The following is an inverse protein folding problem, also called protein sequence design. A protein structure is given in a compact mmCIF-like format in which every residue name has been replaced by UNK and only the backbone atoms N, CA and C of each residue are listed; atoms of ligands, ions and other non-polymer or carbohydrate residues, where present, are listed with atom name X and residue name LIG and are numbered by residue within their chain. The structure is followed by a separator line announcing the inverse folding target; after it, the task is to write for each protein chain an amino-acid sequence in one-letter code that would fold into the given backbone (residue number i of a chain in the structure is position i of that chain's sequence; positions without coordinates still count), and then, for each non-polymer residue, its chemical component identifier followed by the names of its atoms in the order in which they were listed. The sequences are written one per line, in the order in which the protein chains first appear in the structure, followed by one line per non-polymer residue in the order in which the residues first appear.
data_IF_066632047897
#
_entry.id   IF_066632047897
#
_cell.length_a   1.000
_cell.length_b   1.000
_cell.length_c   1.000
_cell.angle_alpha   90.00
_cell.angle_beta   90.00
_cell.angle_gamma   90.00
#
_symmetry.space_group_name_H-M   'P 1'
#
loop_
_entity.id
_entity.type
_entity.pdbx_description
1 polymer ?
#
# COMPACT_ATOMS: atom_id res chain seq x y z
N UNK A 1 -2.09 -15.01 1.76
CA UNK A 1 -3.35 -15.75 0.81
C UNK A 1 -4.52 -15.11 0.48
N UNK A 2 -4.60 -14.16 -1.27
CA UNK A 2 -5.31 -13.62 -1.18
C UNK A 2 -7.27 -14.15 -2.04
N UNK A 3 -6.68 -15.83 -2.04
CA UNK A 3 -7.73 -16.43 -2.68
C UNK A 3 -8.79 -16.58 -1.06
N UNK A 4 -8.03 -17.32 0.02
CA UNK A 4 -8.93 -17.05 0.83
C UNK A 4 -9.32 -16.02 2.18
N UNK A 5 -8.91 -14.88 1.44
CA UNK A 5 -9.48 -13.51 1.45
C UNK A 5 -10.63 -12.85 1.21
N UNK A 6 -10.22 -12.87 -0.10
CA UNK A 6 -11.77 -12.93 -1.25
C UNK A 6 -12.50 -13.84 -0.97
N UNK A 7 -12.60 -15.05 -0.86
CA UNK A 7 -13.25 -16.11 -0.45
C UNK A 7 -14.26 -15.85 0.56
N UNK A 8 -13.53 -15.56 2.10
CA UNK A 8 -14.22 -15.08 3.11
C UNK A 8 -14.65 -13.63 3.42
N UNK A 9 -14.97 -12.74 2.28
CA UNK A 9 -15.41 -11.33 2.23
C UNK A 9 -14.53 -10.58 3.08
N UNK A 10 -13.36 -10.47 3.28
CA UNK A 10 -12.60 -10.19 3.86
C UNK A 10 -11.79 -8.59 3.58
N UNK A 11 -12.02 -8.77 2.30
CA UNK A 11 -11.37 -7.87 1.54
C UNK A 11 -12.11 -7.09 0.56
N UNK A 12 -11.71 -5.90 0.36
CA UNK A 12 -12.44 -5.15 -0.78
C UNK A 12 -12.06 -5.17 -2.28
N UNK A 13 -10.43 -4.70 -2.01
CA UNK A 13 -9.54 -4.67 -2.94
C UNK A 13 -8.44 -4.95 -2.40
N UNK A 14 -7.25 -5.26 -3.58
CA UNK A 14 -5.91 -6.07 -3.20
C UNK A 14 -5.24 -4.86 -4.17
N UNK A 15 -3.93 -4.73 -4.03
CA UNK A 15 -2.92 -3.44 -4.80
C UNK A 15 -1.27 -4.54 -4.88
N UNK A 16 -1.28 -5.39 -5.82
CA UNK A 16 -0.13 -5.45 -6.07
C UNK A 16 1.51 -4.37 -6.20
N UNK A 17 2.60 -4.55 -5.47
CA UNK A 17 3.18 -3.14 -5.74
C UNK A 17 4.37 -3.93 -6.72
N UNK A 18 4.49 -2.98 -8.14
CA UNK A 18 5.16 -3.13 -9.18
C UNK A 18 5.60 -2.27 -9.60
N UNK A 19 6.26 -2.22 -10.78
CA UNK A 19 6.75 -0.78 -11.24
C UNK A 19 5.85 0.33 -10.70
N UNK A 20 6.66 1.33 -10.57
CA UNK A 20 5.59 2.59 -10.27
C UNK A 20 5.20 2.71 -9.03
N UNK A 21 6.03 2.03 -8.15
CA UNK A 21 6.11 2.51 -6.52
C UNK A 21 4.82 2.08 -5.74
N UNK A 22 4.89 2.20 -4.41
CA UNK A 22 3.50 2.72 -3.71
C UNK A 22 2.69 2.54 -3.93
N UNK A 23 2.74 4.51 -4.31
CA UNK A 23 1.33 4.94 -3.89
C UNK A 23 0.66 4.90 -5.37
N UNK A 24 1.22 4.63 -5.91
CA UNK A 24 1.01 4.93 -7.98
C UNK A 24 -0.67 3.29 -7.59
N UNK A 25 0.40 2.04 -7.51
CA UNK A 25 -0.45 0.97 -7.34
C UNK A 25 -1.29 0.57 -6.47
N UNK A 26 -1.10 1.73 -5.24
CA UNK A 26 -2.50 2.14 -4.15
C UNK A 26 -3.67 2.41 -4.98
N UNK A 27 -3.08 4.08 -4.98
CA UNK A 27 -4.09 4.38 -5.83
C UNK A 27 -5.41 4.32 -7.05
N UNK A 28 -4.49 3.08 -7.93
CA UNK A 28 -5.02 2.51 -9.12
C UNK A 28 -6.50 1.87 -8.52
N UNK A 29 -6.20 1.58 -7.36
CA UNK A 29 -7.34 0.61 -6.74
C UNK A 29 -8.23 0.86 -5.87
N UNK A 30 -7.86 2.09 -5.64
CA UNK A 30 -9.05 3.29 -4.77
C UNK A 30 -10.26 3.53 -5.76
N UNK A 31 -11.19 4.28 -5.61
CA UNK A 31 -11.95 4.65 -5.77
C UNK A 31 -11.80 6.54 -5.66
N UNK A 32 -12.50 7.43 -6.75
CA UNK A 32 -11.66 8.87 -6.68
C UNK A 32 -11.98 9.81 -5.17
N UNK A 33 -13.24 9.23 -4.65
CA UNK A 33 -13.48 10.29 -3.57
C UNK A 33 -12.79 9.69 -2.06
N UNK A 34 -11.96 8.56 -2.22
CA UNK A 34 -11.06 8.55 -1.23
C UNK A 34 -9.77 8.46 -1.29
N UNK A 35 -9.24 8.66 -0.34
CA UNK A 35 -7.45 8.97 0.44
C UNK A 35 -7.41 7.43 1.52
N UNK A 36 -6.14 6.92 0.70
CA UNK A 36 -5.45 6.33 2.06
C UNK A 36 -3.69 7.31 2.29
N UNK A 37 -3.84 7.02 3.71
CA UNK A 37 -2.79 7.67 4.33
C UNK A 37 -1.49 6.08 4.92
N UNK A 38 -0.72 6.03 4.50
CA UNK A 38 -0.17 4.93 4.44
C UNK A 38 1.56 4.70 5.81
N UNK A 39 1.70 4.37 7.05
CA UNK A 39 2.20 5.03 7.89
C UNK A 39 3.35 4.27 7.69
N UNK A 40 4.81 4.82 7.14
CA UNK A 40 6.06 4.08 6.95
C UNK A 40 6.44 3.59 8.17
N UNK A 41 6.24 4.01 9.30
CA UNK A 41 7.14 3.69 10.77
C UNK A 41 6.63 2.28 10.77
N UNK A 42 5.85 1.64 10.00
CA UNK A 42 4.93 0.27 10.36
C UNK A 42 5.52 -0.80 9.38
N UNK A 43 6.77 -0.39 8.79
CA UNK A 43 7.59 -1.25 8.49
C UNK A 43 9.21 -1.23 8.23
N UNK A 44 10.57 -1.55 8.23
CA UNK A 44 11.52 -1.31 8.12
C UNK A 44 11.69 -1.46 6.37
N UNK A 45 12.87 -0.78 5.80
CA UNK A 45 12.93 -0.59 4.50
C UNK A 45 13.87 -1.66 4.59
N UNK A 46 14.02 -2.42 3.18
CA UNK A 46 15.18 -3.72 3.02
C UNK A 46 16.61 -3.36 2.81
N UNK A 47 17.78 -3.50 3.02
CA UNK A 47 18.69 -3.14 2.76
C UNK A 47 19.23 -2.97 1.71
N UNK A 48 18.60 -3.77 0.89
CA UNK A 48 18.99 -3.57 -0.38
C UNK A 48 18.57 -2.03 -1.13
N UNK A 49 16.76 -1.65 -0.90
CA UNK A 49 16.88 -0.25 -0.74
C UNK A 49 17.67 1.13 0.23
N UNK A 50 17.78 0.39 1.02
CA UNK A 50 18.88 1.37 2.08
C UNK A 50 20.12 1.74 1.21
N UNK A 51 20.46 0.59 0.78
CA UNK A 51 21.82 0.47 -0.07
C UNK A 51 21.55 1.77 -1.17
N UNK A 52 20.67 1.71 -1.84
CA UNK A 52 20.43 2.67 -2.90
C UNK A 52 20.13 3.97 -2.50
N UNK A 53 18.96 4.48 -1.31
CA UNK A 53 19.38 5.52 -0.31
C UNK A 53 20.66 6.46 -0.14
N UNK A 54 21.70 5.49 0.13
CA UNK A 54 22.75 5.55 0.60
C UNK A 54 23.66 6.18 -0.38
N UNK A 55 23.34 5.90 -1.60
CA UNK A 55 24.36 6.23 -3.21
C UNK A 55 23.24 7.35 -3.79
N UNK A 56 22.89 7.78 -2.87
CA UNK A 56 21.86 9.23 -3.27
C UNK A 56 20.95 9.39 -3.94
N UNK A 57 20.23 7.86 -4.16
CA UNK A 57 18.69 8.07 -4.30
C UNK A 57 17.47 8.58 -3.29
N UNK A 58 16.97 9.65 -4.33
CA UNK A 58 15.81 10.14 -3.20
C UNK A 58 14.86 9.34 -2.07
N UNK A 59 14.70 9.11 -1.48
CA UNK A 59 13.56 8.33 -0.86
C UNK A 59 12.04 8.43 -1.86
N UNK A 60 11.62 9.91 -1.89
CA UNK A 60 10.79 9.93 -2.80
C UNK A 60 10.60 9.37 -4.08
N UNK A 61 11.61 9.55 -5.08
CA UNK A 61 12.24 8.53 -6.13
C UNK A 61 11.90 6.96 -6.16
N UNK A 62 12.92 6.62 -4.73
CA UNK A 62 12.55 5.30 -4.11
C UNK A 62 11.42 4.54 -4.23
N UNK A 63 10.71 5.24 -3.60
CA UNK A 63 9.09 5.36 -3.74
C UNK A 63 7.86 5.53 -4.54
N UNK A 64 8.44 5.99 -5.66
CA UNK A 64 7.67 5.93 -6.64
C UNK A 64 8.35 5.05 -7.43
N UNK A 65 9.34 4.26 -7.61
CA UNK A 65 9.47 3.28 -8.45
C UNK A 65 10.03 1.74 -7.79
N UNK A 66 10.18 1.36 -6.86
CA UNK A 66 10.30 0.36 -5.93
C UNK A 66 9.24 -0.19 -4.95
N UNK A 67 9.40 -1.40 -4.64
CA UNK A 67 8.19 -1.84 -3.69
C UNK A 67 8.32 -1.65 -2.48
N UNK A 68 10.01 -1.24 -1.34
CA UNK A 68 10.40 -0.79 -0.67
C UNK A 68 9.82 -1.77 0.22
N UNK A 69 9.87 -3.02 0.04
CA UNK A 69 9.79 -4.46 1.16
C UNK A 69 8.21 -4.46 0.91
N UNK A 70 7.10 -3.90 0.57
CA UNK A 70 6.11 -4.51 -0.02
C UNK A 70 5.31 -4.85 -1.06
N UNK A 71 5.32 -6.17 -0.75
CA UNK A 71 4.73 -6.50 -2.18
C UNK A 71 3.23 -6.32 -2.81
N UNK A 72 2.64 -6.56 -1.55
CA UNK A 72 0.76 -6.12 -1.77
C UNK A 72 0.00 -5.91 -0.80
N UNK A 73 -0.91 -4.35 -1.04
CA UNK A 73 -1.44 -3.91 0.28
C UNK A 73 -2.89 -5.37 -0.38
N UNK A 74 -3.76 -4.99 0.92
CA UNK A 74 -5.20 -5.57 1.34
C UNK A 74 -5.79 -4.25 1.63
N UNK A 75 -6.73 -4.09 1.10
CA UNK A 75 -8.03 -3.05 1.48
C UNK A 75 -9.17 -3.93 2.01
N UNK A 76 -9.40 -3.57 3.27
CA UNK A 76 -10.14 -4.47 4.47
C UNK A 76 -11.17 -3.70 5.21
N UNK A 77 -12.53 -3.93 5.15
CA UNK A 77 -13.42 -3.55 6.33
C UNK A 77 -12.93 -4.07 7.97
N UNK A 78 -12.30 -5.27 8.18
CA UNK A 78 -11.47 -5.87 9.25
C UNK A 78 -10.02 -6.46 9.26
N UNK A 79 -9.55 -5.13 9.52
CA UNK A 79 -8.00 -5.70 9.95
C UNK A 79 -7.84 -6.95 10.61
N UNK A 80 -8.52 -6.93 11.19
CA UNK A 80 -8.12 -7.96 12.77
C UNK A 80 -8.24 -9.66 12.59
N UNK A 81 -9.37 -9.62 11.75
CA UNK A 81 -9.85 -11.06 11.41
C UNK A 81 -9.18 -11.59 9.62
N UNK A 82 -8.69 -10.26 9.17
CA UNK A 82 -7.88 -10.78 8.12
C UNK A 82 -6.02 -10.88 8.47
N UNK A 83 -5.60 -10.37 9.63
CA UNK A 83 -4.56 -10.92 10.17
C UNK A 83 -4.49 -12.07 10.62
N UNK A 84 -5.55 -12.51 11.56
CA UNK A 84 -5.83 -13.81 12.05
C UNK A 84 -5.83 -14.80 10.78
N UNK A 85 -6.05 -14.84 9.53
CA UNK A 85 -6.54 -15.78 9.09
C UNK A 85 -4.87 -15.88 8.21
N UNK A 86 -4.27 -14.74 8.01
CA UNK A 86 -3.00 -14.42 7.10
C UNK A 86 -1.60 -14.88 8.39
N UNK A 87 -2.26 -14.98 9.40
CA UNK A 87 -1.44 -15.64 10.32
C UNK A 87 -1.08 -16.80 10.88
N UNK A 88 -2.14 -17.32 10.55
CA UNK A 88 -3.30 -19.28 10.77
C UNK A 88 -2.23 -19.94 9.47
N UNK A 89 -2.11 -19.05 8.68
CA UNK A 89 -1.82 -19.25 6.83
C UNK A 89 -0.21 -19.50 6.63
N UNK A 90 0.57 -18.28 7.98
CA UNK A 90 2.02 -18.33 7.55
C UNK A 90 2.36 -16.74 6.40
N UNK A 91 1.39 -16.12 6.14
CA UNK A 91 1.76 -15.31 5.55
C UNK A 91 1.89 -13.38 6.39
N UNK A 92 3.29 -13.44 6.38
CA UNK A 92 3.44 -11.96 7.41
C UNK A 92 2.76 -11.01 6.46
N UNK A 93 1.64 -10.57 7.89
CA UNK A 93 0.98 -9.29 7.55
C UNK A 93 0.67 -8.42 8.58
N UNK A 94 0.76 -7.07 8.48
CA UNK A 94 0.16 -6.12 9.07
C UNK A 94 -1.13 -4.84 9.45
N UNK A 95 -1.33 -4.48 9.84
CA UNK A 95 -1.84 -2.62 9.83
C UNK A 95 -0.85 -1.77 9.46
N UNK A 96 -1.09 -1.31 7.96
CA UNK A 96 0.01 -0.41 7.35
C UNK A 96 -0.27 1.00 7.12
N UNK A 97 -1.55 1.40 7.65
CA UNK A 97 -2.40 2.67 7.37
C UNK A 97 -3.85 2.66 7.31
N UNK A 98 -4.70 3.06 6.95
CA UNK A 98 -6.05 3.65 6.86
C UNK A 98 -6.78 4.15 5.25
N UNK A 99 -7.82 4.21 5.24
CA UNK A 99 -8.85 4.60 3.99
C UNK A 99 -9.63 5.58 4.49
N UNK A 100 -9.85 6.64 3.92
CA UNK A 100 -11.00 7.48 4.41
C UNK A 100 -11.48 8.24 3.59
N UNK A 101 -12.76 8.95 3.45
CA UNK A 101 -13.40 10.30 2.60
C UNK A 101 -12.17 11.01 2.07
N UNK A 102 -11.49 11.31 0.89
CA UNK A 102 -11.03 12.53 0.58
C UNK A 102 -11.36 13.60 0.82
N UNK A 103 -10.52 14.76 1.58
CA UNK A 103 -11.10 15.92 1.84
C UNK A 103 -10.49 16.94 0.64
N UNK A 104 -10.65 17.95 0.60
CA UNK A 104 -9.96 19.32 0.21
C UNK A 104 -9.22 19.47 0.54
N UNK A 105 -7.84 19.34 -0.06
CA UNK A 105 -6.74 19.99 0.09
C UNK A 105 -5.29 18.36 0.22
N UNK A 106 -6.04 17.07 -0.05
CA UNK A 106 -5.90 15.73 0.10
C UNK A 106 -4.52 15.21 -1.41
N UNK A 107 -3.30 15.57 -0.85
CA UNK A 107 -2.26 15.40 -2.11
C UNK A 107 -2.06 13.84 -2.29
N UNK A 108 -1.69 13.42 -3.26
CA UNK A 108 -1.25 11.84 -3.57
C UNK A 108 0.22 12.20 -4.10
N UNK A 109 0.63 11.12 -3.65
CA UNK A 109 2.22 11.34 -3.77
C UNK A 109 3.00 10.84 -5.06
N UNK A 110 1.88 10.02 -5.62
CA UNK A 110 1.75 9.60 -7.08
C UNK A 110 0.42 9.50 -7.92
N UNK A 111 0.39 9.83 -9.37
CA UNK A 111 -1.07 9.72 -9.98
C UNK A 111 -1.01 8.14 -10.24
N UNK A 112 -2.52 7.60 -9.91
CA UNK A 112 -2.87 6.46 -10.08
C UNK A 112 -2.25 6.14 -11.04
N UNK A 113 -1.97 4.82 -11.11
CA UNK A 113 -0.90 3.72 -12.44
C UNK A 113 -2.76 3.48 -13.47
N UNK A 114 -2.84 4.26 -14.62
CA UNK A 114 -3.66 4.30 -15.71
C UNK A 114 -4.32 5.07 -16.10
N UNK A 115 -4.62 5.84 -15.56
CA UNK A 115 -5.67 7.30 -15.31
C UNK A 115 -6.54 7.47 -14.15
N UNK A 116 -7.71 7.29 -13.66
CA UNK A 116 -8.40 7.37 -12.80
C UNK A 116 -8.12 6.85 -11.29
N UNK A 117 -8.21 7.22 -10.20
CA UNK A 117 -7.51 6.21 -9.44
C UNK A 117 -8.29 7.50 -8.10
N UNK A 118 -8.62 6.87 -6.39
CA UNK A 118 -7.98 7.67 -5.16
C UNK A 118 -6.68 8.15 -5.36
N UNK A 119 -6.70 9.00 -4.05
CA UNK A 119 -5.50 9.55 -3.79
C UNK A 119 -4.61 8.39 -2.60
N UNK A 120 -3.21 8.64 -2.30
CA UNK A 120 -2.58 8.24 -1.45
C UNK A 120 -1.37 8.79 -1.26
N UNK A 121 -0.91 8.59 -0.07
CA UNK A 121 -0.09 9.62 0.49
C UNK A 121 0.61 8.56 2.06
N UNK A 122 2.12 8.64 1.75
CA UNK A 122 2.90 8.13 2.71
C UNK A 122 2.88 8.83 3.83
N UNK A 123 2.98 8.58 4.88
CA UNK A 123 3.00 9.56 6.38
C UNK A 123 4.32 9.30 7.08
#
# INVERSE_FOLDING_TARGET
DCLALADAGLVHAFAHVTGGGLASNLARVLPENLHADVERSTWQIPAVFEALLTRGVSLEDAERTFNMGIGMFALTPDPDAALEMLDARGVPAWACGRVRPRAVGDVSDAPAKGGSGGSVRLV
#
